data_IF_756646439787
#
_entry.id   IF_756646439787
#
_cell.length_a   1.000
_cell.length_b   1.000
_cell.length_c   1.000
_cell.angle_alpha   90.00
_cell.angle_beta   90.00
_cell.angle_gamma   90.00
#
_symmetry.space_group_name_H-M   'P 1'
#
loop_
_entity.id
_entity.type
_entity.pdbx_description
1 polymer ?
#
# COMPACT_ATOMS: atom_id res chain seq x y z
N UNK A 1 10.69 -31.04 -3.34
CA UNK A 1 9.56 -30.02 -3.78
C UNK A 1 9.65 -29.28 -2.52
N UNK A 2 9.63 -27.71 -3.07
CA UNK A 2 10.08 -26.49 -2.23
C UNK A 2 8.43 -25.60 -2.89
N UNK A 3 7.63 -25.94 -2.03
CA UNK A 3 6.11 -25.30 -1.92
C UNK A 3 6.23 -23.77 -1.52
N UNK A 4 6.53 -22.73 -1.85
CA UNK A 4 6.59 -21.23 -1.21
C UNK A 4 5.34 -21.12 -0.23
N UNK A 5 5.86 -20.49 0.77
CA UNK A 5 4.71 -20.11 1.41
C UNK A 5 4.14 -18.51 0.74
N UNK A 6 4.93 -17.86 0.18
CA UNK A 6 4.10 -16.98 -0.06
C UNK A 6 4.53 -16.92 -1.69
N UNK A 7 3.47 -16.38 -2.99
CA UNK A 7 3.84 -15.83 -3.76
C UNK A 7 3.92 -14.24 -4.13
N UNK A 8 4.71 -13.63 -4.57
CA UNK A 8 4.12 -12.33 -4.44
C UNK A 8 4.20 -11.77 -5.61
N UNK A 9 3.07 -10.86 -5.91
CA UNK A 9 2.29 -10.54 -6.76
C UNK A 9 2.81 -9.44 -7.27
N UNK A 10 3.75 -8.81 -8.45
CA UNK A 10 3.99 -7.40 -8.34
C UNK A 10 3.47 -7.13 -9.84
N UNK A 11 2.58 -6.77 -10.40
CA UNK A 11 2.33 -6.47 -11.86
C UNK A 11 3.35 -4.82 -11.90
N UNK A 12 2.80 -4.25 -13.00
CA UNK A 12 3.13 -3.09 -13.79
C UNK A 12 2.66 -1.92 -12.88
N UNK A 13 1.17 -1.81 -12.45
CA UNK A 13 0.87 -0.64 -11.85
C UNK A 13 1.46 -0.76 -10.82
N UNK A 14 1.61 -1.83 -9.54
CA UNK A 14 2.38 -1.96 -7.84
C UNK A 14 3.71 -1.48 -8.69
N UNK A 15 4.24 -1.62 -9.50
CA UNK A 15 5.55 -0.80 -9.70
C UNK A 15 5.73 0.34 -9.99
N UNK A 16 4.76 0.89 -10.66
CA UNK A 16 4.13 2.26 -11.00
C UNK A 16 4.20 3.06 -10.17
N UNK A 17 3.00 2.87 -8.93
CA UNK A 17 2.98 3.00 -7.77
C UNK A 17 4.35 3.25 -6.72
N UNK A 18 5.01 2.31 -6.65
CA UNK A 18 6.05 2.61 -5.85
C UNK A 18 6.98 3.27 -6.29
N UNK A 19 7.20 3.43 -7.65
CA UNK A 19 8.61 4.73 -8.17
C UNK A 19 7.62 6.67 -8.17
N UNK A 20 6.24 6.02 -7.95
CA UNK A 20 5.83 7.79 -7.97
C UNK A 20 6.13 7.78 -6.71
N UNK A 21 6.29 6.90 -5.46
CA UNK A 21 6.56 7.60 -4.07
C UNK A 21 8.20 8.07 -4.05
N UNK A 22 8.79 7.03 -4.74
CA UNK A 22 10.47 6.94 -4.54
C UNK A 22 10.59 8.64 -5.24
N UNK A 23 9.98 9.29 -6.22
CA UNK A 23 10.26 9.94 -7.26
C UNK A 23 9.70 11.05 -5.89
N UNK A 24 8.83 11.08 -5.32
CA UNK A 24 7.70 12.50 -4.54
C UNK A 24 9.07 12.56 -3.54
N UNK A 25 9.91 12.01 -3.27
CA UNK A 25 11.44 12.00 -2.01
C UNK A 25 10.41 11.81 -0.61
N UNK A 26 9.29 11.74 -0.56
CA UNK A 26 8.77 11.33 0.78
C UNK A 26 8.11 9.87 0.62
N UNK A 27 8.99 9.22 1.94
CA UNK A 27 9.08 7.76 2.07
C UNK A 27 7.96 7.52 2.88
N UNK A 28 7.99 8.54 4.28
CA UNK A 28 7.23 8.74 5.00
C UNK A 28 5.67 8.26 4.72
N UNK A 29 4.71 8.42 6.21
CA UNK A 29 3.48 8.59 6.18
C UNK A 29 3.22 9.44 5.32
N UNK A 30 2.63 9.50 4.29
CA UNK A 30 2.43 10.79 2.78
C UNK A 30 1.16 10.59 2.83
N UNK A 31 0.67 11.74 1.30
CA UNK A 31 -0.40 11.69 1.12
C UNK A 31 -1.29 10.14 0.77
N UNK A 32 -0.49 9.62 0.22
CA UNK A 32 -1.00 7.94 -0.12
C UNK A 32 -1.00 7.08 0.85
N UNK A 33 -0.37 7.36 1.76
CA UNK A 33 -1.34 6.63 3.07
C UNK A 33 -2.54 6.85 3.32
N UNK A 34 -2.75 8.22 3.43
CA UNK A 34 -4.28 8.87 3.72
C UNK A 34 -4.96 8.45 2.89
N UNK A 35 -4.57 8.48 1.34
CA UNK A 35 -5.60 8.12 0.53
C UNK A 35 -6.33 5.95 0.67
N UNK A 36 -4.57 5.45 0.79
CA UNK A 36 -5.05 4.25 1.14
C UNK A 36 -6.05 4.01 2.07
N UNK A 37 -5.71 4.46 3.29
CA UNK A 37 -6.89 4.18 4.43
C UNK A 37 -8.21 4.64 4.09
N UNK A 38 -8.69 6.00 3.45
CA UNK A 38 -9.80 6.16 2.92
C UNK A 38 -10.46 5.34 2.13
N UNK A 39 -10.21 4.85 0.87
CA UNK A 39 -9.85 3.53 0.06
C UNK A 39 -10.51 2.30 1.04
N UNK A 40 -9.59 1.88 2.19
CA UNK A 40 -9.64 0.84 2.54
C UNK A 40 -10.74 1.06 3.90
N UNK A 41 -10.80 2.31 3.90
CA UNK A 41 -12.25 2.16 4.99
C UNK A 41 -13.53 1.69 4.28
N UNK A 42 -13.65 2.37 3.07
CA UNK A 42 -14.72 2.48 2.75
C UNK A 42 -14.76 0.83 2.06
N UNK A 43 -14.11 0.45 1.70
CA UNK A 43 -14.07 -1.13 0.90
C UNK A 43 -14.27 -2.04 2.17
N UNK A 44 -13.65 -2.02 2.95
CA UNK A 44 -14.17 -3.00 4.82
C UNK A 44 -15.53 -2.38 5.33
N UNK A 45 -16.41 -1.05 4.86
CA UNK A 45 -17.57 -0.50 5.54
C UNK A 45 -16.84 -0.29 7.11
N UNK A 46 -15.76 0.21 7.45
CA UNK A 46 -15.23 0.89 8.60
C UNK A 46 -15.21 2.47 8.83
N UNK A 47 -15.71 2.87 9.88
CA UNK A 47 -15.60 4.03 10.14
C UNK A 47 -14.53 4.67 9.95
N UNK A 48 -13.34 3.54 10.50
CA UNK A 48 -12.22 4.33 10.87
C UNK A 48 -11.17 3.32 9.96
N UNK A 49 -10.08 3.38 8.82
CA UNK A 49 -8.80 2.88 9.02
C UNK A 49 -7.58 3.15 9.96
N UNK A 50 -6.29 2.75 9.78
CA UNK A 50 -5.44 3.58 9.85
C UNK A 50 -4.25 2.89 10.24
N UNK A 51 -3.37 2.93 8.68
CA UNK A 51 -1.98 2.53 8.81
C UNK A 51 -1.18 2.37 9.96
N UNK A 52 -0.91 1.58 10.62
CA UNK A 52 0.37 1.48 11.72
C UNK A 52 1.85 1.62 11.22
N UNK A 53 2.62 2.22 11.30
CA UNK A 53 4.45 1.71 11.46
C UNK A 53 4.72 0.62 12.70
N UNK A 54 5.26 -0.51 12.23
CA UNK A 54 6.12 -1.03 12.80
C UNK A 54 6.99 -0.64 13.57
#
# INVERSE_FOLDING_TARGET
MKIPIAKPIFGKEEKEAVCKVLDSGMIAQGERVLEFEKLFSSYCGAKHSNCVKK
#
